data_IF_369005290587
#
_entry.id   IF_369005290587
#
_cell.length_a   1.000
_cell.length_b   1.000
_cell.length_c   1.000
_cell.angle_alpha   90.00
_cell.angle_beta   90.00
_cell.angle_gamma   90.00
#
_symmetry.space_group_name_H-M   'P 1'
#
loop_
_entity.id
_entity.type
_entity.pdbx_description
1 polymer ?
#
# COMPACT_ATOMS: atom_id res chain seq x y z
N UNK A 1 -12.54 -7.96 14.34
CA UNK A 1 -12.21 -7.23 12.49
C UNK A 1 -12.08 -8.90 11.88
N UNK A 2 -12.86 -9.07 10.45
CA UNK A 2 -12.74 -10.04 9.99
C UNK A 2 -11.97 -10.09 9.18
N UNK A 3 -10.95 -11.29 8.89
CA UNK A 3 -9.91 -11.37 8.28
C UNK A 3 -9.75 -10.90 6.82
N UNK A 4 -8.96 -9.44 6.57
CA UNK A 4 -8.76 -9.48 5.52
C UNK A 4 -8.23 -9.82 4.08
N UNK A 5 -8.07 -10.08 3.76
CA UNK A 5 -7.36 -10.44 2.13
C UNK A 5 -6.86 -9.13 1.31
N UNK A 6 -5.38 -9.44 1.34
CA UNK A 6 -4.53 -8.25 1.01
C UNK A 6 -3.57 -8.58 -0.23
N UNK A 7 -3.70 -7.37 -1.10
CA UNK A 7 -3.19 -7.32 -2.09
C UNK A 7 -2.56 -6.29 -2.49
N UNK A 8 -1.02 -6.28 -2.65
CA UNK A 8 -0.09 -5.53 -3.29
C UNK A 8 0.63 -5.76 -4.47
N UNK A 9 1.39 -4.41 -4.73
CA UNK A 9 1.95 -4.35 -6.20
C UNK A 9 3.60 -3.49 -5.83
N UNK A 10 4.37 -3.73 -6.09
CA UNK A 10 5.82 -2.92 -5.80
C UNK A 10 5.99 -2.52 -7.27
N UNK A 11 6.03 -0.87 -7.21
CA UNK A 11 6.73 -0.03 -8.26
C UNK A 11 7.93 0.41 -8.10
N UNK A 12 9.33 0.59 -8.70
CA UNK A 12 9.99 1.26 -8.67
C UNK A 12 9.50 1.96 -9.80
N UNK A 13 9.40 3.60 -10.14
CA UNK A 13 9.52 4.64 -10.58
C UNK A 13 10.37 6.05 -10.11
N UNK A 14 10.79 6.56 -11.15
CA UNK A 14 11.26 7.68 -10.69
C UNK A 14 10.12 8.97 -10.77
N UNK A 15 8.91 8.77 -11.14
CA UNK A 15 7.82 10.00 -10.91
C UNK A 15 7.12 9.35 -10.27
N UNK A 16 7.43 9.03 -8.79
CA UNK A 16 6.24 8.83 -7.87
C UNK A 16 5.46 9.76 -7.42
N UNK A 17 5.68 10.82 -7.42
CA UNK A 17 4.37 11.73 -7.35
C UNK A 17 3.34 11.81 -7.79
N UNK A 18 3.63 11.39 -8.95
CA UNK A 18 2.64 11.25 -10.06
C UNK A 18 1.92 9.92 -9.99
N UNK A 19 2.72 8.87 -9.55
CA UNK A 19 2.46 7.48 -9.18
C UNK A 19 1.46 7.30 -8.25
N UNK A 20 1.53 7.87 -6.75
CA UNK A 20 0.85 8.41 -5.91
C UNK A 20 -0.02 9.25 -5.56
N UNK A 21 -0.20 10.19 -6.78
CA UNK A 21 -1.02 11.35 -7.10
C UNK A 21 -2.38 9.87 -7.85
N UNK A 22 -2.24 9.25 -9.13
CA UNK A 22 -3.20 8.46 -9.40
C UNK A 22 -3.75 7.73 -8.70
N UNK A 23 -2.98 6.72 -7.92
CA UNK A 23 -3.61 5.44 -6.53
C UNK A 23 -4.61 6.32 -6.13
N UNK A 24 -4.12 7.45 -5.29
CA UNK A 24 -4.89 8.44 -4.21
C UNK A 24 -6.32 8.61 -5.26
N UNK A 25 -6.32 9.45 -6.35
CA UNK A 25 -7.10 10.08 -7.32
C UNK A 25 -8.19 8.37 -7.26
N UNK A 26 -7.47 7.44 -7.59
CA UNK A 26 -8.96 6.27 -7.56
C UNK A 26 -8.93 5.52 -6.74
N UNK A 27 -8.29 4.97 -5.91
CA UNK A 27 -8.49 4.25 -4.55
C UNK A 27 -8.99 4.91 -3.59
N UNK A 28 -8.54 6.12 -2.99
CA UNK A 28 -8.71 6.65 -1.79
C UNK A 28 -10.04 7.32 -1.73
N UNK A 29 -10.35 7.39 -0.46
CA UNK A 29 -11.40 8.86 -0.11
C UNK A 29 -11.03 10.14 0.10
N UNK A 30 -10.87 10.48 -0.33
CA UNK A 30 -10.56 11.55 0.34
C UNK A 30 -11.19 12.53 0.76
N UNK A 31 -12.48 12.55 1.08
CA UNK A 31 -13.42 13.18 1.58
C UNK A 31 -13.11 12.90 2.98
N UNK A 32 -13.12 11.56 3.38
CA UNK A 32 -12.84 11.01 4.77
C UNK A 32 -12.12 9.99 4.76
N UNK A 33 -10.37 10.21 4.39
CA UNK A 33 -9.37 9.00 4.33
C UNK A 33 -9.47 7.98 5.70
N UNK A 34 -9.73 8.56 6.83
CA UNK A 34 -9.75 7.41 8.30
C UNK A 34 -8.27 7.92 8.65
N UNK A 35 -7.50 8.32 8.26
CA UNK A 35 -6.07 8.80 8.81
C UNK A 35 -5.39 10.36 8.73
N UNK A 36 -5.53 11.01 9.73
CA UNK A 36 -5.02 12.31 10.11
C UNK A 36 -4.42 12.27 9.48
N UNK A 37 -2.71 11.84 9.61
CA UNK A 37 -1.82 11.94 8.53
C UNK A 37 -2.16 11.83 7.00
N UNK A 38 -2.66 11.63 6.34
CA UNK A 38 -2.94 11.41 5.14
C UNK A 38 -2.78 12.77 4.34
N UNK A 39 -2.95 13.76 5.30
CA UNK A 39 -2.76 15.39 4.59
C UNK A 39 -1.41 15.77 4.60
N UNK A 40 -0.97 15.50 5.39
CA UNK A 40 0.94 15.56 5.97
C UNK A 40 1.03 14.42 4.90
N UNK A 41 0.82 13.29 4.61
CA UNK A 41 1.59 12.24 3.50
C UNK A 41 1.25 13.26 2.21
N UNK A 42 0.03 13.60 1.88
CA UNK A 42 -0.05 14.34 0.65
C UNK A 42 0.75 15.51 0.28
N UNK A 43 1.01 16.35 0.62
CA UNK A 43 1.63 17.44 1.04
C UNK A 43 2.97 17.14 0.85
N UNK A 44 3.59 16.27 1.44
CA UNK A 44 5.03 15.61 1.50
C UNK A 44 5.71 14.67 0.17
N UNK A 45 4.50 14.15 -0.24
CA UNK A 45 4.68 13.13 -1.68
C UNK A 45 4.30 13.10 -2.45
N UNK A 46 3.08 14.08 -2.76
CA UNK A 46 2.65 14.82 -3.87
C UNK A 46 2.59 15.73 -4.45
N UNK A 47 2.07 16.68 -3.29
CA UNK A 47 2.61 18.36 -3.74
C UNK A 47 3.86 18.39 -3.80
N UNK A 48 4.23 18.03 -3.11
CA UNK A 48 6.20 18.11 -2.62
C UNK A 48 6.43 19.53 -1.82
N UNK A 49 5.37 19.89 -0.97
CA UNK A 49 5.11 21.28 -0.25
C UNK A 49 5.23 20.79 1.51
N UNK A 50 6.09 20.06 2.26
CA UNK A 50 5.78 19.72 3.08
C UNK A 50 5.75 21.17 4.37
N UNK A 51 4.63 20.70 5.32
CA UNK A 51 4.74 21.81 6.17
C UNK A 51 5.45 22.07 7.60
N UNK A 52 5.58 21.91 8.55
CA UNK A 52 6.68 21.91 9.55
C UNK A 52 5.67 21.08 10.48
N UNK A 53 5.96 19.92 10.84
CA UNK A 53 5.23 18.65 11.91
C UNK A 53 4.72 17.83 10.62
N UNK A 54 5.17 17.62 9.53
CA UNK A 54 4.70 16.39 8.57
C UNK A 54 6.06 15.17 9.00
N UNK A 55 6.76 15.67 8.66
CA UNK A 55 8.20 14.84 9.29
C UNK A 55 7.81 14.25 10.12
N UNK A 56 7.62 14.48 11.75
CA UNK A 56 7.24 13.98 13.01
C UNK A 56 5.90 13.02 12.96
N UNK A 57 5.02 13.69 12.04
CA UNK A 57 3.78 13.21 12.22
C UNK A 57 3.70 11.73 11.35
N UNK A 58 4.47 11.82 10.36
CA UNK A 58 5.06 10.87 9.13
C UNK A 58 5.98 9.31 10.09
N UNK A 59 6.91 10.28 10.91
CA UNK A 59 7.85 9.19 11.69
C UNK A 59 6.93 7.85 12.44
N UNK A 60 5.92 8.11 13.03
CA UNK A 60 5.05 7.76 13.63
C UNK A 60 4.41 6.33 13.22
N UNK A 61 4.56 6.23 11.16
CA UNK A 61 3.76 5.04 10.99
C UNK A 61 5.16 4.24 10.45
N UNK A 62 6.35 4.38 11.10
CA UNK A 62 7.16 3.61 10.56
C UNK A 62 7.13 2.30 11.61
N UNK A 63 7.59 0.96 11.12
CA UNK A 63 7.81 -0.24 11.89
C UNK A 63 9.41 -0.08 12.29
N UNK A 64 9.79 -0.28 13.97
CA UNK A 64 11.35 -0.29 13.65
C UNK A 64 11.59 1.20 14.77
N UNK A 65 12.27 0.76 15.70
CA UNK A 65 13.94 2.15 15.82
C UNK A 65 14.97 2.00 14.83
N UNK A 66 14.85 3.41 14.01
CA UNK A 66 15.95 3.36 13.63
C UNK A 66 16.00 4.51 12.26
N UNK A 67 14.43 4.78 12.04
CA UNK A 67 14.03 6.06 11.01
C UNK A 67 15.11 5.68 9.63
N UNK A 68 14.72 4.42 9.19
CA UNK A 68 15.11 4.22 7.91
C UNK A 68 13.97 4.79 6.78
N UNK A 69 13.27 5.51 7.20
CA UNK A 69 12.44 6.60 6.13
C UNK A 69 11.21 5.32 5.49
N UNK A 70 11.19 3.87 6.14
CA UNK A 70 9.84 3.44 5.52
C UNK A 70 9.00 3.43 6.57
N UNK A 71 7.67 3.41 6.28
CA UNK A 71 6.45 3.49 6.14
C UNK A 71 5.10 2.94 5.84
N UNK A 72 3.95 2.50 6.53
CA UNK A 72 3.05 2.45 5.89
C UNK A 72 1.86 3.06 6.35
N UNK A 73 1.13 4.14 5.27
CA UNK A 73 -0.37 4.40 5.36
C UNK A 73 -1.82 3.92 5.21
N UNK A 74 -2.39 3.89 6.37
CA UNK A 74 -3.55 3.04 6.08
C UNK A 74 -4.66 3.94 5.53
N UNK A 75 -5.33 3.96 4.45
CA UNK A 75 -6.70 4.76 4.48
C UNK A 75 -7.68 4.38 4.16
N UNK A 76 -9.33 5.08 4.20
CA UNK A 76 -10.13 4.26 3.50
C UNK A 76 -10.39 4.31 1.61
N UNK A 77 -10.83 3.31 1.30
CA UNK A 77 -10.53 2.94 -0.23
C UNK A 77 -11.82 3.59 -0.56
N UNK A 78 -12.66 3.89 -1.44
CA UNK A 78 -13.41 3.79 -2.75
C UNK A 78 -13.68 2.40 -2.98
N UNK A 79 -14.73 1.81 -2.93
CA UNK A 79 -14.80 0.66 -3.74
C UNK A 79 -14.07 -0.79 -3.08
N UNK A 80 -13.39 -0.37 -2.09
CA UNK A 80 -12.52 -1.46 -1.27
C UNK A 80 -12.46 -1.41 -0.18
N UNK A 81 -12.12 -2.64 0.90
CA UNK A 81 -12.06 -2.15 2.75
C UNK A 81 -11.23 -1.43 2.96
N UNK A 82 -10.35 -1.34 2.25
CA UNK A 82 -8.98 -0.19 3.01
C UNK A 82 -7.84 -0.06 1.48
N UNK A 83 -6.96 1.13 1.57
CA UNK A 83 -6.27 1.00 0.70
C UNK A 83 -4.60 1.83 1.20
N UNK A 84 -3.52 1.03 0.88
CA UNK A 84 -2.64 1.42 1.47
C UNK A 84 -1.68 1.71 0.69
N UNK A 85 -0.72 2.45 1.09
CA UNK A 85 0.68 3.51 0.34
C UNK A 85 1.69 3.26 1.65
N UNK A 86 2.94 2.71 1.11
CA UNK A 86 3.99 1.99 1.53
C UNK A 86 4.71 2.91 1.06
N UNK A 87 5.94 3.33 1.51
CA UNK A 87 7.45 4.21 0.80
C UNK A 87 8.45 2.60 1.70
N UNK A 88 9.22 2.16 0.73
CA UNK A 88 10.07 0.99 1.35
C UNK A 88 11.72 1.49 1.96
N UNK A 89 12.24 1.06 2.42
CA UNK A 89 13.37 1.36 2.91
C UNK A 89 14.58 1.52 1.67
N UNK A 90 13.96 0.67 0.21
CA UNK A 90 14.79 0.58 -1.08
C UNK A 90 14.16 2.12 -1.45
N UNK A 91 13.50 3.16 -0.99
CA UNK A 91 13.02 4.02 -2.09
C UNK A 91 11.81 3.56 -3.21
N UNK A 92 11.38 2.33 -2.88
CA UNK A 92 10.40 1.93 -3.80
C UNK A 92 8.63 1.96 -2.93
N UNK A 93 7.63 2.25 -3.97
CA UNK A 93 6.39 2.17 -3.37
C UNK A 93 5.61 0.86 -3.23
N UNK A 94 5.19 0.48 -2.71
CA UNK A 94 4.39 -0.62 -2.51
C UNK A 94 3.18 0.03 -2.30
N UNK A 95 2.24 -0.28 -3.44
CA UNK A 95 0.60 -0.46 -3.01
C UNK A 95 -0.54 -1.42 -2.92
N UNK A 96 -1.58 -1.20 -1.88
CA UNK A 96 -2.26 -1.99 -1.91
C UNK A 96 -3.88 -1.59 -1.74
N UNK A 97 -4.43 -2.46 -1.69
CA UNK A 97 -6.03 -3.08 -1.31
C UNK A 97 -6.42 -4.11 -0.71
N UNK A 98 -7.26 -3.50 0.29
CA UNK A 98 -7.62 -4.68 0.78
C UNK A 98 -9.32 -4.95 0.67
N UNK A 99 -10.06 -6.16 0.88
CA UNK A 99 -10.56 -7.11 0.63
C UNK A 99 -10.99 -7.55 1.39
N UNK A 100 -12.45 -7.10 1.90
CA UNK A 100 -13.32 -7.59 2.96
C UNK A 100 -13.32 -9.12 3.05
N UNK A 101 -12.83 -9.95 3.90
CA UNK A 101 -13.06 -11.43 3.74
C UNK A 101 -13.65 -12.36 5.02
N UNK A 102 -15.00 -12.07 5.60
CA UNK A 102 -15.14 -12.46 6.74
C UNK A 102 -15.38 -13.99 7.03
N UNK A 103 -15.44 -14.51 5.75
CA UNK A 103 -15.79 -16.00 5.93
C UNK A 103 -14.34 -16.68 5.28
N UNK A 104 -13.63 -16.10 4.83
CA UNK A 104 -12.42 -17.17 4.23
C UNK A 104 -12.85 -17.72 2.73
N UNK A 105 -14.11 -16.57 2.06
CA UNK A 105 -14.51 -17.25 1.01
C UNK A 105 -13.55 -17.74 -0.44
N UNK A 106 -13.30 -18.83 -0.33
CA UNK A 106 -12.40 -19.08 -1.61
C UNK A 106 -12.63 -18.06 -3.16
N UNK A 107 -13.74 -16.98 -2.87
CA UNK A 107 -14.35 -16.25 -4.41
C UNK A 107 -13.49 -15.35 -3.96
N UNK A 108 -13.36 -14.86 -3.02
CA UNK A 108 -12.60 -13.19 -2.21
C UNK A 108 -10.52 -13.86 -2.63
N UNK A 109 -10.31 -14.82 -2.58
CA UNK A 109 -8.83 -15.06 -3.11
C UNK A 109 -9.02 -14.99 -4.76
N UNK A 110 -9.75 -15.58 -5.68
CA UNK A 110 -9.86 -15.25 -6.54
C UNK A 110 -10.36 -13.45 -6.98
N UNK A 111 -10.66 -12.98 -6.38
CA UNK A 111 -11.13 -11.38 -6.39
C UNK A 111 -10.11 -10.19 -6.27
N UNK A 112 -9.17 -10.89 -5.39
CA UNK A 112 -7.51 -10.60 -4.98
C UNK A 112 -7.07 -10.74 -6.16
N UNK A 113 -6.67 -11.95 -6.70
CA UNK A 113 -5.79 -12.33 -7.83
C UNK A 113 -6.38 -11.86 -8.97
N UNK A 114 -7.22 -10.90 -9.26
CA UNK A 114 -8.24 -10.12 -10.31
C UNK A 114 -7.51 -8.81 -9.81
N UNK A 115 -7.67 -8.22 -8.80
CA UNK A 115 -7.54 -6.85 -8.55
C UNK A 115 -5.92 -6.97 -8.57
N UNK A 116 -4.80 -7.88 -7.94
CA UNK A 116 -3.18 -7.75 -8.03
C UNK A 116 -2.92 -7.88 -9.43
N UNK A 117 -3.90 -8.32 -10.14
CA UNK A 117 -3.14 -8.47 -11.96
C UNK A 117 -3.41 -6.87 -12.63
N UNK A 118 -4.83 -6.34 -12.30
CA UNK A 118 -5.11 -5.12 -12.75
C UNK A 118 -4.58 -4.25 -12.37
N UNK A 119 -3.48 -3.85 -10.57
CA UNK A 119 -3.11 -3.12 -10.28
C UNK A 119 -1.60 -3.52 -10.86
N UNK A 120 -1.33 -4.41 -11.02
CA UNK A 120 0.26 -4.91 -11.82
C UNK A 120 0.28 -4.07 -13.45
N UNK A 121 -0.61 -4.50 -14.12
CA UNK A 121 -1.02 -3.38 -15.36
C UNK A 121 -1.17 -1.80 -15.27
N UNK A 122 -2.00 -1.59 -14.41
CA UNK A 122 -2.22 -0.15 -14.07
C UNK A 122 -1.15 0.85 -13.61
N UNK A 123 -0.35 0.09 -12.74
CA UNK A 123 0.70 0.58 -12.37
C UNK A 123 1.96 0.51 -12.99
N UNK A 124 1.98 0.03 -13.67
CA UNK A 124 3.36 -0.93 -14.31
C UNK A 124 4.10 -1.60 -13.71
N UNK A 125 3.68 -2.26 -12.29
CA UNK A 125 4.19 -2.69 -11.16
C UNK A 125 5.47 -3.97 -11.84
N UNK A 126 6.10 -3.81 -10.99
CA UNK A 126 7.48 -5.25 -11.44
C UNK A 126 7.02 -6.67 -10.75
N UNK A 127 6.24 -6.37 -9.55
CA UNK A 127 5.69 -7.58 -8.73
C UNK A 127 4.33 -6.99 -7.93
N UNK A 128 3.86 -8.51 -7.87
CA UNK A 128 2.43 -8.01 -6.83
C UNK A 128 2.83 -9.52 -5.63
N UNK A 129 2.42 -8.80 -4.85
CA UNK A 129 1.69 -10.40 -3.88
C UNK A 129 0.45 -10.24 -2.92
N UNK A 130 -0.27 -11.43 -2.93
CA UNK A 130 -1.41 -11.39 -1.95
C UNK A 130 -1.56 -12.03 -1.44
N UNK A 131 -2.37 -12.04 0.25
CA UNK A 131 -2.46 -13.03 0.91
C UNK A 131 -3.58 -12.65 2.22
N UNK A 132 -3.61 -13.25 3.49
CA UNK A 132 -4.70 -13.29 4.28
C UNK A 132 -4.05 -12.55 5.57
N UNK A 133 -4.52 -11.46 5.69
CA UNK A 133 -3.96 -10.46 6.86
C UNK A 133 -2.02 -9.92 6.92
N UNK A 134 -1.76 -10.17 5.99
CA UNK A 134 -1.23 -9.72 4.82
C UNK A 134 -0.43 -8.13 5.25
N UNK A 135 0.28 -7.90 5.69
CA UNK A 135 0.87 -6.35 6.43
C UNK A 135 1.81 -5.87 4.86
N UNK A 136 1.31 -5.16 4.79
CA UNK A 136 2.21 -3.92 3.83
C UNK A 136 3.64 -4.34 3.81
N UNK A 137 4.57 -4.96 2.72
CA UNK A 137 6.12 -4.85 3.18
C UNK A 137 6.65 -3.62 3.27
N UNK A 138 7.41 -3.38 3.99
CA UNK A 138 7.92 -1.77 4.24
C UNK A 138 10.09 -1.99 3.74
N UNK A 139 10.04 -3.34 3.22
CA UNK A 139 11.18 -3.38 2.88
C UNK A 139 11.47 -4.88 1.67
N UNK A 140 12.34 -4.66 1.03
CA UNK A 140 12.54 -6.21 0.40
C UNK A 140 12.59 -7.00 0.77
N UNK A 141 13.29 -7.43 2.30
CA UNK A 141 13.03 -8.59 2.95
C UNK A 141 11.90 -9.01 3.64
N UNK A 142 10.90 -8.04 4.09
CA UNK A 142 9.72 -8.41 4.18
C UNK A 142 8.89 -9.03 2.60
N UNK A 143 8.99 -8.14 1.64
CA UNK A 143 8.34 -8.46 0.32
C UNK A 143 9.20 -9.65 0.03
N UNK A 144 10.26 -10.51 0.18
CA UNK A 144 10.91 -11.70 0.29
C UNK A 144 9.70 -12.86 1.51
N UNK A 145 9.11 -12.47 2.10
CA UNK A 145 9.02 -13.35 3.36
C UNK A 145 7.58 -14.11 2.39
N UNK A 146 7.58 -15.32 2.73
CA UNK A 146 6.53 -16.47 1.91
C UNK A 146 5.34 -17.08 3.15
N UNK A 147 5.68 -16.23 4.36
CA UNK A 147 4.78 -16.98 5.47
C UNK A 147 3.71 -16.89 5.50
N UNK A 148 2.86 -15.79 5.12
CA UNK A 148 1.19 -15.09 4.72
C UNK A 148 1.14 -15.18 3.46
N UNK A 149 1.95 -15.20 2.18
CA UNK A 149 1.62 -14.99 0.99
C UNK A 149 1.14 -16.70 -0.28
N UNK A 150 0.11 -16.27 -0.38
CA UNK A 150 -0.88 -16.89 -1.43
C UNK A 150 -0.27 -16.83 -2.67
N UNK A 151 -0.82 -15.43 -2.98
CA UNK A 151 -0.38 -15.57 -4.46
C UNK A 151 1.01 -14.62 -4.77
N UNK A 152 1.99 -15.01 -5.95
CA UNK A 152 2.89 -13.83 -6.35
C UNK A 152 3.13 -13.59 -7.63
N UNK A 153 3.29 -13.11 -8.17
CA UNK A 153 3.34 -12.86 -9.66
C UNK A 153 4.63 -11.62 -9.95
N UNK A 154 5.09 -11.94 -11.07
CA UNK A 154 6.40 -11.09 -10.99
C UNK A 154 7.57 -11.54 -10.22
N UNK A 155 8.56 -10.57 -10.19
CA UNK A 155 10.17 -10.69 -9.38
C UNK A 155 10.60 -9.60 -9.35
N UNK A 156 11.41 -9.26 -8.38
CA UNK A 156 11.61 -7.92 -7.99
C UNK A 156 13.75 -7.91 -8.14
#
# INVERSE_FOLDING_TARGET
MPPCFDAYVWVRRDDRAVLLSRFIEKYVDRADPGDPRFDSFVRTFVAEEPSPGDAEALADLGRGEGGTGAFSLYVKARGFYGAIITLTEEGAVVLGLSLDDPAGDPEVECQAAEVLTSMLAEFQATAGIAGVELAPPQSLAEWRDEGLVLHRTGSI
#
